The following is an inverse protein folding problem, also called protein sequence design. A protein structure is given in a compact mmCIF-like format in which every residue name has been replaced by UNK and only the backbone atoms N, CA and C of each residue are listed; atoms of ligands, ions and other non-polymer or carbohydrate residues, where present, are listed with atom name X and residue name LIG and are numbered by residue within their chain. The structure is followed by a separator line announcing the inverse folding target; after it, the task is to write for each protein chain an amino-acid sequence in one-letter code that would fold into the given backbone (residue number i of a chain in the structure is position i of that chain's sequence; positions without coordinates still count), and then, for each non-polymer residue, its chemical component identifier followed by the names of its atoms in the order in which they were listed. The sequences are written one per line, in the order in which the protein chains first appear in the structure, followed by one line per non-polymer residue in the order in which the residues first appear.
data_IF_924397769526
#
_entry.id   IF_924397769526
#
_cell.length_a   1.000
_cell.length_b   1.000
_cell.length_c   1.000
_cell.angle_alpha   90.00
_cell.angle_beta   90.00
_cell.angle_gamma   90.00
#
_symmetry.space_group_name_H-M   'P 1'
#
loop_
_entity.id
_entity.type
_entity.pdbx_description
1 polymer ?
#
# COMPACT_ATOMS: atom_id res chain seq x y z
N UNK A 1 -51.00 -34.01 -31.29
CA UNK A 1 -49.69 -34.23 -30.96
C UNK A 1 -48.44 -32.92 -31.24
N UNK A 2 -47.96 -33.04 -29.92
CA UNK A 2 -47.12 -31.17 -29.73
C UNK A 2 -45.46 -31.95 -30.09
N UNK A 3 -45.42 -31.70 -30.94
CA UNK A 3 -43.79 -31.85 -31.27
C UNK A 3 -42.62 -31.48 -30.30
N UNK A 4 -42.47 -31.96 -29.51
CA UNK A 4 -41.01 -30.73 -28.54
C UNK A 4 -39.90 -30.64 -29.44
N UNK A 5 -39.54 -29.35 -30.00
CA UNK A 5 -38.43 -29.08 -30.49
C UNK A 5 -37.49 -29.12 -29.69
N UNK A 6 -36.66 -30.09 -29.43
CA UNK A 6 -35.81 -29.80 -29.06
C UNK A 6 -34.19 -29.23 -29.47
N UNK A 7 -34.18 -27.72 -28.71
CA UNK A 7 -33.10 -27.10 -28.96
C UNK A 7 -31.81 -27.40 -28.82
N UNK A 8 -30.73 -28.27 -29.99
CA UNK A 8 -29.50 -28.58 -29.75
C UNK A 8 -28.49 -27.26 -29.12
N UNK A 9 -27.81 -27.77 -28.12
CA UNK A 9 -26.66 -26.43 -27.83
C UNK A 9 -25.61 -26.73 -28.88
N UNK A 10 -25.49 -25.52 -29.77
CA UNK A 10 -24.51 -25.23 -30.48
C UNK A 10 -23.26 -24.93 -29.42
N UNK A 11 -22.11 -25.64 -29.86
CA UNK A 11 -20.82 -25.30 -29.07
C UNK A 11 -20.09 -24.31 -29.77
N UNK A 12 -19.35 -24.00 -28.64
CA UNK A 12 -18.41 -23.22 -29.02
C UNK A 12 -17.07 -23.29 -29.62
N UNK A 13 -16.90 -22.65 -30.55
CA UNK A 13 -15.76 -22.58 -31.73
C UNK A 13 -14.53 -22.71 -31.08
N UNK A 14 -13.31 -23.44 -31.72
CA UNK A 14 -12.20 -23.46 -31.46
C UNK A 14 -11.53 -21.90 -31.47
N UNK A 15 -11.93 -21.38 -32.97
CA UNK A 15 -11.57 -19.88 -33.64
C UNK A 15 -11.88 -19.12 -32.32
N UNK A 16 -12.88 -19.26 -31.90
CA UNK A 16 -13.74 -17.86 -30.88
C UNK A 16 -12.55 -18.39 -29.58
N UNK A 17 -12.22 -19.04 -29.10
CA UNK A 17 -11.96 -19.16 -27.90
C UNK A 17 -10.30 -19.02 -28.27
N UNK A 18 -9.86 -18.99 -28.98
CA UNK A 18 -8.16 -19.19 -29.41
C UNK A 18 -8.29 -17.07 -29.48
N UNK A 19 -9.13 -16.44 -30.29
CA UNK A 19 -9.32 -15.07 -30.44
C UNK A 19 -9.35 -14.58 -29.26
N UNK A 20 -10.03 -14.79 -28.29
CA UNK A 20 -10.44 -14.28 -26.87
C UNK A 20 -9.67 -14.27 -25.94
N UNK A 21 -8.14 -15.69 -26.05
CA UNK A 21 -7.13 -15.56 -25.15
C UNK A 21 -6.06 -14.68 -25.60
N UNK A 22 -6.34 -14.53 -27.01
CA UNK A 22 -5.17 -13.65 -27.52
C UNK A 22 -5.64 -12.10 -27.31
N UNK A 23 -6.84 -11.55 -26.87
CA UNK A 23 -7.48 -10.19 -26.69
C UNK A 23 -7.09 -10.23 -24.77
N UNK A 24 -7.22 -11.22 -24.21
CA UNK A 24 -6.97 -11.41 -22.78
C UNK A 24 -5.70 -11.27 -22.51
N UNK A 25 -4.57 -11.98 -23.38
CA UNK A 25 -3.52 -12.04 -22.83
C UNK A 25 -2.81 -10.38 -23.73
N UNK A 26 -3.54 -9.70 -24.25
CA UNK A 26 -2.44 -8.34 -24.50
C UNK A 26 -3.63 -7.62 -23.19
N UNK A 27 -4.20 -7.49 -22.66
CA UNK A 27 -4.71 -6.94 -22.09
C UNK A 27 -4.50 -7.20 -20.06
N UNK A 28 -4.25 -8.62 -19.66
CA UNK A 28 -3.51 -8.81 -18.88
C UNK A 28 -2.19 -8.45 -18.17
N UNK A 29 -1.10 -8.36 -19.96
CA UNK A 29 0.41 -7.79 -19.62
C UNK A 29 0.16 -6.28 -19.43
N UNK A 30 -0.67 -5.29 -19.64
CA UNK A 30 -0.61 -4.13 -18.83
C UNK A 30 -1.69 -3.98 -17.97
N UNK A 31 -2.96 -4.87 -17.80
CA UNK A 31 -3.55 -4.93 -16.16
C UNK A 31 -3.00 -5.37 -15.48
N UNK A 32 -2.72 -6.02 -14.92
CA UNK A 32 -1.89 -6.54 -14.04
C UNK A 32 -1.26 -6.10 -13.45
N UNK A 33 0.29 -5.28 -13.91
CA UNK A 33 1.11 -4.96 -13.63
C UNK A 33 0.15 -2.96 -13.01
N UNK A 34 -0.51 -2.60 -13.88
CA UNK A 34 -0.74 -1.63 -13.38
C UNK A 34 -2.06 -1.75 -12.14
N UNK A 35 -2.71 -2.66 -11.68
CA UNK A 35 -3.25 -3.10 -10.84
C UNK A 35 -2.58 -3.49 -9.47
N UNK A 36 -1.57 -4.08 -9.64
CA UNK A 36 -0.46 -3.93 -8.78
C UNK A 36 -0.52 -2.65 -8.20
N UNK A 37 0.33 -1.74 -8.76
CA UNK A 37 0.45 -0.51 -8.58
C UNK A 37 -0.09 0.32 -7.69
N UNK A 38 -1.62 0.16 -8.44
CA UNK A 38 -2.54 0.33 -7.38
C UNK A 38 -3.25 0.32 -5.81
N UNK A 39 -2.90 -1.33 -5.64
CA UNK A 39 -2.63 -2.02 -4.71
C UNK A 39 -1.65 -1.44 -3.72
N UNK A 40 -0.71 -1.19 -4.18
CA UNK A 40 0.54 -0.76 -3.33
C UNK A 40 0.59 0.98 -3.00
N UNK A 41 -0.33 1.70 -3.96
CA UNK A 41 -0.61 2.97 -3.73
C UNK A 41 -1.37 2.72 -2.21
N UNK A 42 -2.73 2.14 -2.04
CA UNK A 42 -3.11 2.09 -1.61
C UNK A 42 -3.18 1.44 0.13
N UNK A 43 -2.58 0.51 0.00
CA UNK A 43 -1.18 0.25 1.01
C UNK A 43 -0.17 1.28 1.64
N UNK A 44 -0.01 1.73 0.75
CA UNK A 44 0.51 3.19 1.03
C UNK A 44 0.18 4.18 2.20
N UNK A 45 -0.99 4.67 1.66
CA UNK A 45 -1.76 5.56 2.00
C UNK A 45 -2.10 5.00 3.05
N UNK A 46 -2.51 3.89 3.39
CA UNK A 46 -3.37 3.59 4.76
C UNK A 46 -2.16 3.37 5.80
N UNK A 47 -0.45 3.01 5.49
CA UNK A 47 0.22 3.15 6.29
C UNK A 47 0.51 4.38 7.08
N UNK A 48 0.53 5.52 5.74
CA UNK A 48 0.48 6.98 6.08
C UNK A 48 -0.40 7.68 6.87
N UNK A 49 -1.44 7.25 6.45
CA UNK A 49 -2.86 7.64 7.31
C UNK A 49 -2.66 7.11 9.11
N UNK A 50 -2.27 5.94 9.41
CA UNK A 50 -1.37 5.28 10.87
C UNK A 50 -0.88 5.99 10.95
N UNK A 51 0.52 6.58 10.22
CA UNK A 51 1.64 7.45 10.72
C UNK A 51 1.15 9.02 11.13
N UNK A 52 0.23 9.60 10.81
CA UNK A 52 -0.02 10.81 10.20
C UNK A 52 -1.30 11.19 11.87
N UNK A 53 -2.07 9.84 11.98
CA UNK A 53 -2.38 9.76 13.16
C UNK A 53 -1.86 9.96 14.49
N UNK A 54 -0.51 9.46 14.87
CA UNK A 54 0.18 9.10 15.87
C UNK A 54 1.01 10.44 15.93
N UNK A 55 1.49 11.47 14.83
CA UNK A 55 2.16 12.48 14.80
C UNK A 55 2.00 13.40 15.82
N UNK A 56 0.99 13.76 16.38
CA UNK A 56 0.50 14.98 17.27
C UNK A 56 0.80 14.53 18.58
N UNK A 57 0.34 12.79 19.41
CA UNK A 57 0.06 12.54 19.98
C UNK A 57 2.34 11.89 20.70
N UNK A 58 2.85 11.83 19.74
CA UNK A 58 3.99 11.08 19.61
C UNK A 58 5.39 13.17 19.85
N UNK A 59 4.82 14.17 19.10
CA UNK A 59 4.70 15.59 19.45
C UNK A 59 4.80 16.04 20.99
N UNK A 60 3.90 15.65 21.35
CA UNK A 60 3.61 15.54 22.99
C UNK A 60 4.38 15.23 23.60
N UNK A 61 4.64 13.66 23.08
CA UNK A 61 5.46 13.05 24.14
C UNK A 61 7.09 13.63 24.13
N UNK A 62 6.94 14.02 22.78
CA UNK A 62 8.79 14.61 22.89
C UNK A 62 9.02 15.80 23.72
N UNK A 63 7.83 16.93 23.85
CA UNK A 63 8.08 17.90 24.37
C UNK A 63 8.21 17.39 25.76
N UNK A 64 7.39 16.71 26.60
CA UNK A 64 7.71 15.93 27.98
C UNK A 64 8.87 15.33 27.82
N UNK A 65 9.52 14.37 26.97
CA UNK A 65 10.51 13.53 27.06
C UNK A 65 12.00 13.70 26.95
N UNK A 66 11.56 14.52 25.41
CA UNK A 66 12.88 14.98 24.83
C UNK A 66 13.33 13.49 23.85
N UNK A 67 12.40 12.78 23.97
CA UNK A 67 12.77 11.60 22.86
C UNK A 67 11.22 10.35 23.16
N UNK A 68 11.72 9.51 21.40
CA UNK A 68 10.22 9.11 21.18
C UNK A 68 10.72 7.36 21.50
N UNK A 69 12.01 6.72 22.00
CA UNK A 69 12.63 5.90 22.34
C UNK A 69 11.86 4.78 22.96
N UNK A 70 11.06 5.32 23.88
CA UNK A 70 9.67 5.14 24.88
C UNK A 70 8.20 5.02 24.16
N UNK A 71 8.44 5.68 23.22
CA UNK A 71 6.84 6.41 22.77
C UNK A 71 5.93 4.91 22.02
N UNK A 72 5.53 4.13 23.28
CA UNK A 72 4.58 2.92 22.97
C UNK A 72 3.03 3.61 23.06
N UNK A 73 3.03 4.27 23.00
CA UNK A 73 1.45 4.52 22.35
C UNK A 73 0.64 4.98 21.08
N UNK A 74 0.83 3.84 20.62
CA UNK A 74 0.78 3.31 18.87
C UNK A 74 -0.32 2.22 19.53
N UNK A 75 -1.32 1.93 18.50
CA UNK A 75 -2.13 0.83 18.09
C UNK A 75 -1.68 -0.04 17.06
N UNK A 76 -0.96 -1.26 17.60
CA UNK A 76 -0.26 -2.32 16.66
C UNK A 76 -1.41 -2.88 15.81
N UNK A 77 -3.03 -2.56 15.22
CA UNK A 77 -4.23 -2.81 14.94
C UNK A 77 -3.77 -2.98 13.36
N UNK A 78 -3.04 -2.72 12.80
CA UNK A 78 -3.13 -2.26 11.44
C UNK A 78 -2.54 -3.78 10.67
N UNK A 79 -3.60 -4.07 9.75
CA UNK A 79 -3.75 -5.18 9.13
C UNK A 79 -2.22 -5.70 8.42
N UNK A 80 -1.83 -4.19 7.74
CA UNK A 80 -0.64 -4.19 6.83
C UNK A 80 0.51 -4.63 7.45
N UNK A 81 0.97 -4.05 8.98
CA UNK A 81 2.46 -4.17 9.27
C UNK A 81 2.55 -3.19 10.56
N UNK A 82 2.98 -2.72 11.64
CA UNK A 82 3.67 -2.33 12.42
C UNK A 82 4.01 -1.10 12.65
N UNK A 83 3.82 -0.49 14.08
CA UNK A 83 4.64 1.15 14.60
C UNK A 83 5.70 0.90 15.22
N UNK A 84 6.63 1.46 14.60
CA UNK A 84 7.97 1.41 16.01
C UNK A 84 8.14 2.71 16.19
N UNK A 85 9.53 3.05 17.07
CA UNK A 85 10.01 3.89 17.63
C UNK A 85 11.20 3.57 17.19
N UNK A 86 12.06 3.14 16.21
CA UNK A 86 13.11 2.84 16.05
C UNK A 86 14.70 3.89 16.19
N UNK A 87 14.18 5.00 16.88
CA UNK A 87 15.21 6.32 17.06
C UNK A 87 14.68 6.77 17.66
N UNK A 88 15.74 8.05 18.76
CA UNK A 88 15.06 9.18 19.47
C UNK A 88 14.02 9.97 18.70
N UNK A 89 13.91 10.36 17.52
CA UNK A 89 12.98 11.60 16.51
C UNK A 89 12.75 11.00 16.19
N UNK A 90 12.35 9.80 15.72
CA UNK A 90 11.95 8.71 14.37
C UNK A 90 10.79 8.09 15.17
N UNK A 91 9.32 8.11 13.98
CA UNK A 91 8.39 7.54 13.66
C UNK A 91 8.53 6.43 12.79
N UNK A 92 8.53 5.34 12.81
CA UNK A 92 8.52 4.10 11.77
C UNK A 92 7.04 3.20 11.45
N UNK A 93 6.69 3.01 10.58
CA UNK A 93 5.78 2.47 9.86
C UNK A 93 6.48 1.24 9.17
N UNK A 94 6.22 -0.04 9.20
CA UNK A 94 6.96 -1.05 8.60
C UNK A 94 6.08 -2.22 7.87
N UNK A 95 5.91 -2.40 6.74
CA UNK A 95 5.17 -3.01 6.05
C UNK A 95 5.43 -4.89 6.35
N UNK A 96 4.74 -5.43 6.38
CA UNK A 96 4.94 -7.06 7.01
C UNK A 96 4.23 -7.73 5.99
N UNK A 97 3.19 -7.19 5.80
CA UNK A 97 2.45 -7.94 4.86
C UNK A 97 2.03 -7.03 3.67
N UNK A 98 1.23 -7.97 2.41
CA UNK A 98 0.65 -6.92 1.32
C UNK A 98 1.79 -6.86 0.11
N UNK A 99 1.38 -5.93 -0.62
CA UNK A 99 2.08 -5.65 -1.95
C UNK A 99 3.37 -4.94 -1.63
N UNK A 100 3.76 -4.56 -0.41
CA UNK A 100 4.46 -3.25 0.30
C UNK A 100 5.93 -4.60 1.17
N UNK A 101 5.27 -5.24 1.32
CA UNK A 101 5.93 -6.05 2.59
C UNK A 101 7.25 -5.94 2.63
N UNK A 102 8.01 -5.67 3.46
CA UNK A 102 10.03 -4.89 3.59
C UNK A 102 10.15 -3.89 3.36
N UNK A 103 9.10 -2.84 2.94
CA UNK A 103 8.93 -1.67 2.57
C UNK A 103 8.48 -0.71 4.22
N UNK A 104 9.00 0.51 4.12
CA UNK A 104 8.51 1.07 5.57
C UNK A 104 8.66 2.64 4.98
N UNK A 105 8.00 3.21 6.14
CA UNK A 105 7.75 4.98 5.93
C UNK A 105 8.25 5.78 7.39
N UNK A 106 8.91 6.86 7.54
CA UNK A 106 9.51 6.94 8.38
C UNK A 106 9.46 8.61 8.66
N UNK A 107 8.56 8.83 9.62
CA UNK A 107 8.84 10.51 10.27
C UNK A 107 9.75 10.52 10.94
N UNK A 108 10.94 11.79 10.46
CA UNK A 108 11.59 12.06 11.73
C UNK A 108 11.53 13.66 11.90
N UNK A 109 11.27 13.75 13.18
CA UNK A 109 11.36 15.35 14.06
C UNK A 109 12.67 16.00 13.39
N UNK A 110 12.35 17.16 12.79
CA UNK A 110 13.04 18.24 12.69
C UNK A 110 12.97 19.29 13.44
N UNK A 111 13.75 20.49 13.63
CA UNK A 111 13.35 21.74 14.45
C UNK A 111 11.83 22.31 14.11
N UNK A 112 11.48 22.38 12.55
CA UNK A 112 10.39 23.43 12.53
C UNK A 112 8.99 21.95 11.62
N UNK A 113 9.44 20.69 12.09
CA UNK A 113 8.41 19.86 11.57
C UNK A 113 8.96 18.79 11.69
N UNK A 114 7.98 17.58 11.02
CA UNK A 114 8.32 16.73 10.22
C UNK A 114 8.34 16.10 9.04
N UNK A 115 9.85 15.35 9.17
CA UNK A 115 10.11 15.30 7.57
C UNK A 115 9.58 13.58 6.98
N UNK A 116 8.75 13.26 6.50
CA UNK A 116 8.66 11.75 5.41
C UNK A 116 9.20 11.32 4.73
N UNK A 117 9.62 10.50 4.98
CA UNK A 117 10.45 9.29 3.68
C UNK A 117 9.94 8.11 3.78
N UNK A 118 9.80 7.84 2.70
CA UNK A 118 9.24 6.49 2.11
C UNK A 118 10.62 5.26 1.90
N UNK A 119 11.11 4.11 2.20
CA UNK A 119 11.89 3.09 1.88
C UNK A 119 10.57 2.29 0.86
N UNK A 120 11.09 2.21 -0.48
CA UNK A 120 10.35 1.22 -1.01
C UNK A 120 11.10 -0.35 -1.04
N UNK A 121 10.70 -1.05 -1.32
CA UNK A 121 11.50 -2.62 -1.30
C UNK A 121 11.74 -2.06 -3.07
N UNK A 122 13.06 -2.36 -3.64
CA UNK A 122 13.60 -2.47 -5.08
C UNK A 122 12.79 -2.71 -5.56
N UNK A 123 11.56 -3.01 -6.10
CA UNK A 123 10.88 -3.01 -7.19
C UNK A 123 9.42 -2.25 -7.18
N UNK A 124 9.51 -1.72 -6.48
CA UNK A 124 8.33 -0.56 -7.02
C UNK A 124 8.49 0.78 -7.21
N UNK A 125 9.14 0.96 -8.17
CA UNK A 125 9.38 2.61 -9.02
C UNK A 125 8.00 3.03 -8.95
N UNK A 126 7.08 3.75 -7.27
CA UNK A 126 6.27 4.67 -7.31
C UNK A 126 6.81 6.52 -6.95
N UNK A 127 6.58 6.96 -7.87
CA UNK A 127 6.89 8.41 -7.14
C UNK A 127 6.10 8.78 -5.81
N UNK A 128 6.93 9.17 -4.76
CA UNK A 128 6.32 9.60 -3.25
C UNK A 128 4.98 10.41 -3.10
N UNK A 129 4.11 9.50 -2.30
CA UNK A 129 2.67 10.62 -2.22
C UNK A 129 2.97 11.61 -2.23
N UNK A 130 2.32 12.24 -2.42
CA UNK A 130 1.69 13.90 -2.26
C UNK A 130 2.08 13.93 -0.44
N UNK A 131 0.88 13.39 0.11
CA UNK A 131 1.20 13.52 1.26
C UNK A 131 2.43 13.59 1.88
N UNK A 132 3.41 13.34 1.65
CA UNK A 132 4.81 12.58 2.09
C UNK A 132 5.74 13.71 1.52
N UNK A 133 5.38 15.28 0.39
CA UNK A 133 6.18 15.47 -0.74
C UNK A 133 5.96 16.86 0.29
N UNK A 134 5.41 17.30 1.01
CA UNK A 134 5.36 18.77 1.69
C UNK A 134 6.45 19.12 2.59
N UNK A 135 7.25 18.29 2.46
CA UNK A 135 8.45 18.71 4.22
C UNK A 135 9.99 18.20 3.33
N UNK A 136 10.27 19.02 1.74
CA UNK A 136 11.51 18.92 1.07
C UNK A 136 12.22 20.09 1.51
#
# INVERSE_FOLDING_TARGET
MQRKLSVKPSGFTLIELMIVVAIIGVLSAIGVPAYQNYVAKSELATGLATLKSLLTPAELYWQENGSLADFTQYQDNSPLGKVTAPQTNTLQFTFEQGSLNGSSILYTRQDSGWRCTVNLASDLNFETPQSCADNQ
#
